data_IF_890080739189
#
_entry.id   IF_890080739189
#
_cell.length_a   1.000
_cell.length_b   1.000
_cell.length_c   1.000
_cell.angle_alpha   90.00
_cell.angle_beta   90.00
_cell.angle_gamma   90.00
#
_symmetry.space_group_name_H-M   'P 1'
#
loop_
_entity.id
_entity.type
_entity.pdbx_description
1 polymer ?
#
# COMPACT_ATOMS: atom_id res chain seq x y z
N UNK A 1 -41.53 -42.62 -2.99
CA UNK A 1 -40.22 -42.59 -3.01
C UNK A 1 -39.38 -43.72 -2.35
N UNK A 2 -38.95 -44.52 -2.81
CA UNK A 2 -38.23 -45.74 -2.29
C UNK A 2 -37.22 -45.34 -1.31
N UNK A 3 -36.83 -46.49 -0.25
CA UNK A 3 -35.78 -46.01 0.76
C UNK A 3 -34.31 -46.42 -0.24
N UNK A 4 -33.90 -46.80 -1.95
CA UNK A 4 -32.90 -46.33 -2.52
C UNK A 4 -32.64 -44.79 -2.92
N UNK A 5 -33.91 -44.43 -3.37
CA UNK A 5 -33.67 -42.60 -3.58
C UNK A 5 -33.46 -41.83 -2.17
N UNK A 6 -34.24 -42.53 -1.05
CA UNK A 6 -33.62 -41.46 -0.03
C UNK A 6 -32.34 -41.59 0.29
N UNK A 7 -31.96 -43.03 0.27
CA UNK A 7 -29.90 -42.58 0.52
C UNK A 7 -29.58 -42.29 -0.39
N UNK A 8 -29.54 -42.45 -1.55
CA UNK A 8 -29.04 -41.37 -2.90
C UNK A 8 -29.16 -40.34 -2.68
N UNK A 9 -30.42 -39.62 -2.39
CA UNK A 9 -30.38 -38.23 -1.99
C UNK A 9 -29.98 -37.75 -0.59
N UNK A 10 -29.92 -38.11 0.10
CA UNK A 10 -29.05 -37.80 1.40
C UNK A 10 -27.37 -38.14 1.18
N UNK A 11 -27.18 -39.11 0.22
CA UNK A 11 -25.38 -39.00 0.01
C UNK A 11 -24.88 -37.50 -1.22
N UNK A 12 -25.98 -37.26 -1.92
CA UNK A 12 -26.04 -36.12 -3.02
C UNK A 12 -25.65 -34.38 -2.26
N UNK A 13 -26.85 -34.83 -1.44
CA UNK A 13 -26.55 -33.50 -0.48
C UNK A 13 -25.79 -33.70 0.29
N UNK A 14 -25.35 -34.65 1.33
CA UNK A 14 -24.05 -34.59 2.00
C UNK A 14 -22.25 -33.81 1.00
N UNK A 15 -22.35 -34.61 -0.27
CA UNK A 15 -21.49 -34.56 -1.22
C UNK A 15 -21.50 -32.80 -1.18
N UNK A 16 -22.84 -32.69 -1.91
CA UNK A 16 -22.93 -30.90 -2.03
C UNK A 16 -22.43 -30.04 -0.69
N UNK A 17 -23.22 -30.38 0.41
CA UNK A 17 -22.68 -30.02 1.61
C UNK A 17 -21.23 -29.84 1.69
N UNK A 18 -20.51 -30.64 1.64
CA UNK A 18 -19.24 -30.72 1.90
C UNK A 18 -18.24 -30.21 0.77
N UNK A 19 -18.68 -29.88 -0.19
CA UNK A 19 -18.45 -29.02 -1.34
C UNK A 19 -18.27 -27.49 -1.07
N UNK A 20 -19.69 -27.31 -1.00
CA UNK A 20 -19.82 -25.58 -0.30
C UNK A 20 -19.41 -25.57 0.91
N UNK A 21 -19.08 -26.40 2.49
CA UNK A 21 -18.40 -26.20 3.21
C UNK A 21 -16.91 -25.96 2.68
N UNK A 22 -16.38 -26.83 1.99
CA UNK A 22 -15.05 -26.48 1.36
C UNK A 22 -14.29 -25.21 0.68
N UNK A 23 -15.74 -25.19 -0.34
CA UNK A 23 -16.13 -23.68 -0.74
C UNK A 23 -15.86 -22.31 0.12
N UNK A 24 -16.53 -22.36 1.01
CA UNK A 24 -16.54 -21.53 2.20
C UNK A 24 -15.49 -21.47 2.64
N UNK A 25 -14.52 -22.22 3.15
CA UNK A 25 -13.23 -22.10 3.98
C UNK A 25 -12.05 -21.84 2.97
N UNK A 26 -12.19 -22.06 1.83
CA UNK A 26 -10.81 -21.76 1.34
C UNK A 26 -10.70 -20.06 0.70
N UNK A 27 -11.85 -19.24 0.95
CA UNK A 27 -11.81 -18.08 1.03
C UNK A 27 -10.49 -17.61 1.94
N UNK A 28 -11.03 -17.65 3.06
CA UNK A 28 -10.51 -17.73 4.59
C UNK A 28 -8.73 -18.25 4.73
N UNK A 29 -8.75 -19.69 4.11
CA UNK A 29 -7.54 -20.20 4.07
C UNK A 29 -6.67 -19.05 3.73
N UNK A 30 -6.82 -19.29 2.19
CA UNK A 30 -5.72 -18.08 1.51
C UNK A 30 -5.94 -16.77 1.93
N UNK A 31 -6.57 -16.05 2.88
CA UNK A 31 -6.41 -15.33 2.85
C UNK A 31 -5.26 -15.25 4.18
N UNK A 32 -5.55 -15.98 5.13
CA UNK A 32 -4.78 -16.48 6.07
C UNK A 32 -3.26 -16.77 5.68
N UNK A 33 -3.09 -17.80 4.35
CA UNK A 33 -1.39 -18.02 4.25
C UNK A 33 -1.07 -16.54 3.42
N UNK A 34 -1.75 -15.84 2.94
CA UNK A 34 -1.57 -14.73 2.07
C UNK A 34 -1.09 -13.15 3.71
N UNK A 35 -1.63 -13.54 4.36
CA UNK A 35 -1.26 -12.89 5.84
C UNK A 35 0.26 -13.06 6.47
N UNK A 36 0.04 -14.80 6.35
CA UNK A 36 1.21 -15.35 6.98
C UNK A 36 2.31 -15.10 5.77
N UNK A 37 2.09 -14.75 5.14
CA UNK A 37 3.21 -14.92 3.93
C UNK A 37 4.03 -12.89 4.09
N UNK A 38 3.01 -12.02 4.47
CA UNK A 38 3.69 -10.62 4.76
C UNK A 38 4.00 -10.73 6.17
N UNK A 39 3.74 -11.36 7.16
CA UNK A 39 4.47 -11.38 8.28
C UNK A 39 5.71 -12.16 8.62
N UNK A 40 5.89 -12.93 7.43
CA UNK A 40 7.24 -13.36 6.93
C UNK A 40 8.15 -12.33 5.47
N UNK A 41 7.33 -10.98 5.44
CA UNK A 41 8.02 -9.65 4.68
C UNK A 41 8.00 -10.44 3.14
N UNK A 42 7.12 -11.41 2.97
CA UNK A 42 7.13 -11.71 1.60
C UNK A 42 5.83 -11.28 1.01
N UNK A 43 6.17 -9.89 0.41
CA UNK A 43 4.56 -9.41 -0.53
C UNK A 43 4.16 -10.14 -1.64
N UNK A 44 5.31 -10.51 -2.68
CA UNK A 44 4.76 -11.02 -3.55
C UNK A 44 3.77 -12.83 -3.19
N UNK A 45 4.69 -13.37 -2.23
CA UNK A 45 3.74 -14.46 -2.50
C UNK A 45 2.40 -14.25 -1.87
N UNK A 46 2.22 -13.36 -1.33
CA UNK A 46 1.08 -12.54 -0.38
C UNK A 46 -0.17 -12.03 -1.48
N UNK A 47 0.46 -11.23 -2.72
CA UNK A 47 -0.32 -10.97 -4.07
C UNK A 47 -0.79 -12.24 -4.60
N UNK A 48 -0.15 -13.37 -4.87
CA UNK A 48 -0.27 -14.63 -5.30
C UNK A 48 -1.59 -15.41 -4.62
N UNK A 49 -1.66 -15.51 -3.56
CA UNK A 49 -3.02 -15.97 -2.65
C UNK A 49 -3.56 -15.08 -2.69
N UNK A 50 -3.82 -13.98 -2.21
CA UNK A 50 -4.92 -12.73 -2.12
C UNK A 50 -5.71 -12.36 -3.71
N UNK A 51 -4.74 -12.98 -5.02
CA UNK A 51 -5.18 -13.30 -6.54
C UNK A 51 -5.87 -14.40 -6.71
N UNK A 52 -5.76 -15.33 -6.08
CA UNK A 52 -6.00 -16.51 -6.16
C UNK A 52 -7.77 -16.70 -5.30
N UNK A 53 -7.18 -15.95 -4.43
CA UNK A 53 -8.74 -16.14 -3.44
C UNK A 53 -9.80 -14.94 -4.40
N UNK A 54 -9.18 -13.79 -5.06
CA UNK A 54 -10.06 -13.01 -5.87
C UNK A 54 -10.34 -13.72 -7.00
N UNK A 55 -9.83 -14.88 -7.32
CA UNK A 55 -10.01 -15.68 -8.87
C UNK A 55 -11.22 -16.73 -8.38
N UNK A 56 -10.93 -17.67 -7.18
CA UNK A 56 -12.08 -18.39 -6.72
C UNK A 56 -13.10 -17.52 -6.10
N UNK A 57 -13.11 -16.60 -5.74
CA UNK A 57 -14.60 -15.90 -4.64
C UNK A 57 -14.74 -14.38 -5.73
N UNK A 58 -15.01 -14.26 -6.68
CA UNK A 58 -15.47 -13.42 -7.45
C UNK A 58 -16.36 -12.16 -7.16
N UNK A 59 -17.40 -12.29 -6.24
CA UNK A 59 -18.17 -11.76 -5.46
C UNK A 59 -17.22 -11.56 -4.15
N UNK A 60 -16.37 -11.79 -3.45
CA UNK A 60 -15.73 -11.43 -2.08
C UNK A 60 -14.84 -9.81 -2.47
N UNK A 61 -15.30 -8.92 -1.53
CA UNK A 61 -14.74 -7.77 -1.42
C UNK A 61 -13.32 -8.11 -0.84
N UNK A 62 -13.33 -9.67 0.05
CA UNK A 62 -12.11 -9.28 0.87
C UNK A 62 -10.85 -9.53 0.15
N UNK A 63 -10.59 -10.21 -0.61
CA UNK A 63 -9.56 -10.64 -1.43
C UNK A 63 -9.05 -9.43 -1.83
N UNK A 64 -9.38 -8.05 -2.31
CA UNK A 64 -9.13 -6.92 -3.23
C UNK A 64 -9.15 -5.88 -2.18
N UNK A 65 -9.82 -5.87 -0.97
CA UNK A 65 -9.14 -5.18 -0.12
C UNK A 65 -7.59 -5.64 0.41
N UNK A 66 -7.54 -6.84 0.37
CA UNK A 66 -5.78 -7.32 0.94
C UNK A 66 -4.93 -7.07 -0.19
N UNK A 67 -5.47 -7.11 -1.16
CA UNK A 67 -4.29 -6.96 -2.32
C UNK A 67 -4.05 -5.33 -2.52
N UNK A 68 -5.28 -4.41 -2.09
CA UNK A 68 -5.32 -2.99 -2.32
C UNK A 68 -4.38 -2.72 -0.65
N UNK A 69 -4.33 -3.28 -0.01
CA UNK A 69 -3.37 -2.67 1.39
C UNK A 69 -2.24 -3.40 0.64
N UNK A 70 -1.57 -4.76 0.66
CA UNK A 70 -0.05 -4.59 -0.18
C UNK A 70 0.46 -3.77 -1.05
N UNK A 71 -0.55 -3.31 -2.03
CA UNK A 71 -0.17 -2.34 -3.27
C UNK A 71 0.14 -0.81 -2.25
N UNK A 72 -0.94 -0.99 -1.46
CA UNK A 72 -0.54 0.60 -0.76
C UNK A 72 0.87 0.70 0.15
N UNK A 73 1.05 -0.71 0.68
CA UNK A 73 2.29 -0.52 1.52
C UNK A 73 3.41 -0.63 0.36
N UNK A 74 3.66 -0.97 -0.48
CA UNK A 74 4.42 -0.74 -1.21
C UNK A 74 4.59 0.17 -2.54
N UNK A 75 3.95 1.65 -2.04
CA UNK A 75 3.28 3.02 -2.94
C UNK A 75 3.02 2.86 -4.20
N UNK A 76 2.58 1.16 -4.68
CA UNK A 76 1.86 1.12 -5.86
C UNK A 76 0.16 1.36 -5.85
N UNK A 77 0.03 3.19 -5.74
CA UNK A 77 -1.07 4.07 -5.31
C UNK A 77 -2.19 3.79 -6.30
N UNK A 78 -1.68 3.61 -7.67
CA UNK A 78 -2.76 3.52 -8.63
C UNK A 78 -3.34 1.96 -8.93
N UNK A 79 -2.35 0.72 -8.25
CA UNK A 79 -2.96 -0.51 -8.27
C UNK A 79 -3.29 -0.56 -7.04
N UNK A 80 -3.43 -0.16 -5.98
CA UNK A 80 -3.87 0.07 -4.43
C UNK A 80 -5.58 0.44 -4.61
N UNK A 81 -5.35 1.36 -5.63
CA UNK A 81 -7.00 2.23 -5.90
C UNK A 81 -7.25 1.40 -6.97
N UNK A 82 -7.81 0.79 -7.76
CA UNK A 82 -7.85 -0.21 -8.61
C UNK A 82 -8.55 -1.40 -7.87
N UNK A 83 -7.82 -1.65 -6.60
CA UNK A 83 -8.22 -3.10 -6.16
C UNK A 83 -9.12 -2.89 -4.70
N UNK A 84 -9.42 -1.48 -4.27
CA UNK A 84 -10.05 -0.65 -3.45
C UNK A 84 -11.37 -0.25 -4.05
N UNK A 85 -11.55 -0.20 -5.28
CA UNK A 85 -12.27 0.12 -5.67
C UNK A 85 -13.13 -1.07 -6.14
N UNK A 86 -12.67 -2.08 -6.90
CA UNK A 86 -13.58 -3.55 -6.62
C UNK A 86 -13.98 -3.61 -5.10
N UNK A 87 -13.29 -3.74 -4.13
CA UNK A 87 -13.93 -3.90 -3.24
C UNK A 87 -15.26 -3.23 -2.48
N UNK A 88 -14.73 -2.03 -2.83
CA UNK A 88 -16.42 -1.05 -2.60
C UNK A 88 -17.37 -1.42 -3.44
N UNK A 89 -17.24 -1.68 -4.87
CA UNK A 89 -18.77 -2.17 -5.33
C UNK A 89 -19.15 -3.33 -5.19
N UNK A 90 -18.36 -4.28 -4.71
CA UNK A 90 -19.00 -5.87 -4.02
C UNK A 90 -19.30 -5.79 -2.84
N UNK A 91 -18.62 -4.56 -1.52
CA UNK A 91 -19.27 -4.45 -0.23
C UNK A 91 -20.63 -3.81 -0.08
N UNK A 92 -21.51 -3.43 -1.00
CA UNK A 92 -22.65 -2.74 -1.37
C UNK A 92 -22.15 -1.71 0.20
N UNK A 93 -21.42 -0.74 -0.34
CA UNK A 93 -21.31 0.66 0.74
C UNK A 93 -20.69 0.54 2.22
N UNK A 94 -19.55 0.13 2.19
CA UNK A 94 -18.45 -0.16 3.11
C UNK A 94 -18.07 1.51 3.54
N UNK A 95 -18.11 1.44 5.16
CA UNK A 95 -17.78 3.31 5.18
C UNK A 95 -15.90 2.66 5.57
N UNK A 96 -16.00 1.34 6.01
CA UNK A 96 -14.18 0.95 6.21
C UNK A 96 -13.35 1.30 4.99
N UNK A 97 -14.02 0.60 3.78
CA UNK A 97 -13.43 0.81 2.35
C UNK A 97 -13.44 2.13 2.17
N UNK A 98 -14.69 3.18 2.08
CA UNK A 98 -14.12 4.48 2.42
C UNK A 98 -13.23 5.01 2.30
N UNK A 99 -12.62 4.60 3.70
CA UNK A 99 -11.32 5.56 4.50
C UNK A 99 -10.57 4.96 3.76
N UNK A 100 -10.22 4.06 3.32
CA UNK A 100 -8.86 2.90 2.92
C UNK A 100 -8.75 4.43 1.51
N UNK A 101 -10.01 4.20 0.62
CA UNK A 101 -9.75 4.83 -0.51
C UNK A 101 -9.78 6.23 -0.15
N UNK A 102 -10.04 7.16 0.15
CA UNK A 102 -9.81 8.85 0.58
C UNK A 102 -8.69 8.41 1.55
N UNK A 103 -7.65 7.89 2.22
CA UNK A 103 -6.52 7.65 2.50
C UNK A 103 -5.59 7.28 1.16
N UNK A 104 -6.11 6.25 0.02
CA UNK A 104 -5.17 6.43 -1.02
C UNK A 104 -5.38 7.12 -2.11
N UNK A 105 -6.05 7.68 -2.26
CA UNK A 105 -6.03 9.10 -2.65
C UNK A 105 -5.90 10.14 -2.45
N UNK A 106 -5.39 10.77 -1.20
CA UNK A 106 -4.59 11.19 -0.73
C UNK A 106 -2.98 11.31 -1.07
N UNK A 107 -2.71 10.14 -0.79
CA UNK A 107 -1.23 9.71 -1.38
C UNK A 107 -1.32 10.19 -2.95
N UNK A 108 -2.22 9.83 -3.99
CA UNK A 108 -2.23 9.78 -5.37
C UNK A 108 -2.43 11.43 -5.19
N UNK A 109 -3.22 12.20 -4.24
CA UNK A 109 -3.10 13.28 -4.62
C UNK A 109 -2.08 14.48 -4.14
N UNK A 110 -1.17 14.24 -3.63
CA UNK A 110 0.35 13.76 -3.02
C UNK A 110 0.88 14.74 -4.98
N UNK A 111 1.62 15.85 -5.32
CA UNK A 111 1.84 16.21 -6.34
C UNK A 111 2.86 15.66 -6.66
N UNK A 112 2.64 14.53 -7.66
CA UNK A 112 3.72 13.64 -8.42
C UNK A 112 4.65 14.39 -8.56
N UNK A 113 4.90 15.74 -9.21
CA UNK A 113 6.34 16.37 -9.13
C UNK A 113 7.46 16.22 -7.79
N UNK A 114 6.44 16.56 -7.03
CA UNK A 114 7.11 16.61 -5.41
C UNK A 114 8.39 14.85 -5.44
N UNK A 115 7.34 13.97 -5.64
CA UNK A 115 8.48 12.58 -6.08
C UNK A 115 9.37 12.62 -6.73
N UNK A 116 9.00 12.69 -8.04
CA UNK A 116 10.08 12.92 -9.10
C UNK A 116 10.95 13.65 -8.94
N UNK A 117 10.98 14.67 -7.99
CA UNK A 117 11.97 15.45 -7.60
C UNK A 117 12.83 15.01 -7.03
N UNK A 118 12.07 14.81 -5.44
CA UNK A 118 12.46 14.52 -4.44
C UNK A 118 13.75 12.78 -5.05
N UNK A 119 13.50 11.84 -5.69
CA UNK A 119 14.30 11.14 -6.77
C UNK A 119 15.40 11.83 -7.31
N UNK A 120 15.04 12.95 -8.02
CA UNK A 120 16.14 13.41 -9.52
C UNK A 120 17.20 13.78 -8.30
N UNK A 121 16.50 14.52 -7.17
CA UNK A 121 17.62 15.04 -6.25
C UNK A 121 18.85 14.13 -5.05
N UNK A 122 18.00 12.93 -4.99
CA UNK A 122 18.28 11.67 -4.13
C UNK A 122 19.70 11.33 -4.97
N UNK A 123 19.48 10.90 -6.57
CA UNK A 123 20.12 10.68 -7.38
C UNK A 123 21.31 11.69 -7.36
N UNK A 124 21.32 12.97 -7.93
CA UNK A 124 22.31 13.83 -7.55
C UNK A 124 22.94 13.74 -6.39
N UNK A 125 22.32 14.07 -5.58
CA UNK A 125 23.19 13.83 -3.92
C UNK A 125 24.30 12.68 -4.14
N UNK A 126 23.64 11.48 -4.48
CA UNK A 126 24.82 10.23 -4.26
C UNK A 126 25.50 10.21 -5.43
N UNK A 127 25.44 10.94 -6.40
CA UNK A 127 26.21 10.98 -7.21
C UNK A 127 27.96 12.25 -6.91
N UNK A 128 26.74 13.20 -6.44
CA UNK A 128 27.98 14.66 -5.45
C UNK A 128 27.87 14.92 -4.71
N UNK A 129 28.11 14.21 -3.72
CA UNK A 129 27.78 14.10 -2.02
C UNK A 129 28.30 15.65 -1.83
N UNK A 130 29.32 16.15 -2.49
CA UNK A 130 29.78 17.51 -1.53
C UNK A 130 29.01 18.58 -2.46
N UNK A 131 27.81 18.18 -3.41
CA UNK A 131 27.17 19.26 -4.05
C UNK A 131 26.12 19.95 -3.28
N UNK A 132 26.53 20.61 -2.88
CA UNK A 132 26.15 21.25 -1.46
C UNK A 132 24.27 21.75 -1.73
N UNK A 133 24.25 22.65 -3.19
CA UNK A 133 22.74 22.80 -3.68
C UNK A 133 21.78 21.65 -3.50
N UNK A 134 22.49 20.40 -4.00
CA UNK A 134 21.76 18.70 -4.49
C UNK A 134 21.06 18.90 -2.27
N UNK A 135 21.64 18.87 -1.68
CA UNK A 135 21.33 18.97 0.04
C UNK A 135 20.17 20.03 0.10
N UNK A 136 20.58 21.27 0.05
CA UNK A 136 18.95 22.30 0.09
C UNK A 136 18.05 22.39 -0.41
N UNK A 137 18.05 21.57 -2.35
CA UNK A 137 16.97 20.83 -2.87
C UNK A 137 16.24 20.31 -2.01
N UNK A 138 17.21 18.96 -1.70
CA UNK A 138 15.89 17.89 -1.20
C UNK A 138 16.05 18.37 0.44
N UNK A 139 16.39 19.06 1.10
CA UNK A 139 15.98 19.65 2.44
C UNK A 139 14.72 20.67 2.09
N UNK A 140 14.04 21.13 1.41
CA UNK A 140 13.19 22.14 1.14
C UNK A 140 12.01 20.87 0.52
N UNK A 141 12.15 20.00 -0.31
CA UNK A 141 11.48 19.12 -1.35
C UNK A 141 10.87 18.27 -0.09
N UNK A 142 11.69 17.80 0.94
CA UNK A 142 11.18 17.00 2.05
C UNK A 142 10.52 17.56 2.93
N UNK A 143 10.70 19.09 3.24
CA UNK A 143 10.01 20.00 3.52
C UNK A 143 8.41 19.77 3.45
N UNK A 144 8.51 20.36 2.17
CA UNK A 144 7.08 20.37 1.10
C UNK A 144 6.39 19.32 1.51
N UNK A 145 6.92 18.45 1.75
CA UNK A 145 6.47 16.73 1.35
C UNK A 145 6.32 16.36 2.64
N UNK A 146 6.20 17.15 3.78
CA UNK A 146 5.93 17.13 5.39
C UNK A 146 7.11 15.96 6.40
N UNK A 147 8.10 15.38 5.50
CA UNK A 147 9.24 15.07 5.83
C UNK A 147 10.11 15.63 6.35
N UNK A 148 9.68 16.31 8.03
CA UNK A 148 10.56 16.73 9.02
C UNK A 148 11.96 16.76 9.19
N UNK A 149 12.21 15.28 9.19
CA UNK A 149 13.42 14.88 9.97
C UNK A 149 14.50 14.67 9.02
N UNK A 150 14.11 14.53 7.82
CA UNK A 150 14.83 14.33 6.55
C UNK A 150 14.98 15.75 6.18
N UNK A 151 14.21 16.78 6.05
CA UNK A 151 14.17 18.09 5.44
C UNK A 151 15.75 18.71 6.70
N UNK A 152 15.54 18.09 8.03
CA UNK A 152 16.42 18.59 8.89
C UNK A 152 18.07 17.94 8.59
N UNK A 153 17.93 16.76 8.27
CA UNK A 153 19.12 15.81 7.99
C UNK A 153 20.18 16.50 6.81
N UNK A 154 19.01 16.54 5.85
CA UNK A 154 19.70 17.06 4.54
C UNK A 154 20.27 18.50 4.71
N UNK A 155 19.30 19.55 5.55
CA UNK A 155 20.01 20.92 5.79
C UNK A 155 21.22 20.67 6.40
N UNK A 156 21.83 19.80 7.31
CA UNK A 156 22.64 19.66 8.11
C UNK A 156 23.77 19.36 7.21
N UNK A 157 23.48 18.43 6.43
CA UNK A 157 24.42 18.23 5.00
C UNK A 157 25.10 19.19 4.62
N UNK A 158 23.69 20.23 4.18
CA UNK A 158 24.41 21.18 2.71
C UNK A 158 24.60 22.20 4.32
N UNK A 159 24.90 22.37 5.45
CA UNK A 159 25.95 22.92 6.17
C UNK A 159 26.95 22.96 6.29
N UNK A 160 27.28 21.19 6.36
CA UNK A 160 28.85 21.11 6.49
C UNK A 160 29.96 21.08 5.27
N UNK A 161 28.85 21.21 4.33
CA UNK A 161 29.76 21.07 2.80
C UNK A 161 30.14 22.94 2.62
N UNK A 162 29.04 23.91 3.40
CA UNK A 162 28.97 25.21 3.31
C UNK A 162 28.61 25.52 4.53
N UNK A 163 29.25 25.97 5.43
CA UNK A 163 28.39 26.42 6.68
C UNK A 163 28.21 27.75 6.74
N UNK A 164 28.77 28.95 6.14
CA UNK A 164 28.49 30.59 5.84
C UNK A 164 26.64 30.74 4.76
N UNK A 165 26.69 29.41 4.06
CA UNK A 165 25.49 29.70 3.32
C UNK A 165 24.23 30.36 3.70
N UNK A 166 23.94 31.66 3.56
CA UNK A 166 22.71 32.27 4.04
C UNK A 166 21.93 31.36 3.65
N UNK A 167 21.50 30.64 3.09
CA UNK A 167 19.86 30.38 2.24
C UNK A 167 19.94 29.11 3.57
N UNK A 168 20.74 28.48 3.93
CA UNK A 168 20.65 27.81 4.99
C UNK A 168 20.16 28.08 6.23
N UNK A 169 20.81 29.06 6.81
CA UNK A 169 20.32 30.26 8.20
C UNK A 169 19.22 30.71 7.93
N UNK A 170 18.38 30.56 6.65
CA UNK A 170 17.05 31.00 6.64
C UNK A 170 16.22 29.79 6.87
N UNK A 171 16.25 28.80 6.23
CA UNK A 171 15.73 27.48 6.19
C UNK A 171 15.69 27.03 7.62
N UNK A 172 16.76 27.26 7.95
CA UNK A 172 16.43 26.89 9.58
C UNK A 172 16.11 27.34 10.39
N UNK A 173 15.58 28.84 10.41
CA UNK A 173 14.66 29.74 10.74
C UNK A 173 13.24 29.16 10.73
N UNK A 174 12.85 28.69 9.15
CA UNK A 174 11.72 28.23 9.12
C UNK A 174 11.53 26.71 9.34
N UNK A 175 12.46 26.34 9.69
CA UNK A 175 12.04 24.90 10.40
C UNK A 175 11.51 24.90 11.92
N UNK A 176 12.29 25.96 12.30
CA UNK A 176 12.13 26.25 13.64
C UNK A 176 10.58 26.43 14.27
N UNK A 177 10.10 27.42 13.29
CA UNK A 177 8.75 28.06 12.98
C UNK A 177 7.43 27.33 13.10
N UNK A 178 7.63 26.41 13.06
CA UNK A 178 6.62 25.18 13.17
C UNK A 178 6.72 24.05 13.65
#
# INVERSE_FOLDING_TARGET
MTKKDSILISVVLFIFAMALTYWLNTEHLLISEGDGYLSQNLPAKAVEKYALAASIYPFSPTPHQKLSEVFANANDWEKAKKEILIAIDLSKNSQELQSILLRIESEIAKPDHLRVQIAYWENVAQEKPDYRDAWLQLSALYYQNYQGDKAKEALAKAEQIDPNNETIGKLKQLYNQR
#
